data_IF_331342362326
#
_entry.id   IF_331342362326
#
_cell.length_a   1.000
_cell.length_b   1.000
_cell.length_c   1.000
_cell.angle_alpha   90.00
_cell.angle_beta   90.00
_cell.angle_gamma   90.00
#
_symmetry.space_group_name_H-M   'P 1'
#
loop_
_entity.id
_entity.type
_entity.pdbx_description
1 polymer ?
#
# COMPACT_ATOMS: atom_id res chain seq x y z
N UNK A 1 -24.08 26.75 -38.52
CA UNK A 1 -23.16 26.39 -37.57
C UNK A 1 -21.94 26.10 -37.76
N UNK A 2 -21.31 26.56 -38.40
CA UNK A 2 -19.96 26.03 -39.46
C UNK A 2 -18.46 27.04 -39.20
N UNK A 3 -18.81 27.37 -38.08
CA UNK A 3 -17.78 28.77 -37.91
C UNK A 3 -16.48 28.21 -36.77
N UNK A 4 -16.37 27.43 -36.54
CA UNK A 4 -15.31 26.94 -35.65
C UNK A 4 -14.47 25.67 -36.17
N UNK A 5 -15.13 24.88 -36.96
CA UNK A 5 -13.90 24.14 -37.40
C UNK A 5 -13.31 24.76 -38.79
N UNK A 6 -13.57 26.04 -39.32
CA UNK A 6 -12.53 26.32 -39.87
C UNK A 6 -11.54 27.28 -39.35
N UNK A 7 -11.58 27.74 -38.17
CA UNK A 7 -10.44 27.88 -37.24
C UNK A 7 -9.29 27.19 -37.05
N UNK A 8 -9.97 26.12 -36.47
CA UNK A 8 -9.25 24.84 -35.71
C UNK A 8 -8.33 24.08 -37.44
N UNK A 9 -8.71 24.36 -38.40
CA UNK A 9 -7.88 23.58 -39.37
C UNK A 9 -7.06 24.90 -40.00
N UNK A 10 -7.39 25.99 -39.66
CA UNK A 10 -6.13 27.12 -40.14
C UNK A 10 -4.92 26.99 -38.82
N UNK A 11 -5.06 26.35 -37.62
CA UNK A 11 -4.27 26.62 -36.98
C UNK A 11 -3.52 25.65 -37.13
N UNK A 12 -3.84 24.55 -37.68
CA UNK A 12 -3.39 23.01 -37.77
C UNK A 12 -2.11 23.24 -39.25
N UNK A 13 -2.63 24.19 -40.26
CA UNK A 13 -1.81 23.99 -41.50
C UNK A 13 -0.91 25.08 -41.62
N UNK A 14 -1.22 26.23 -40.40
CA UNK A 14 0.33 26.81 -39.57
C UNK A 14 1.50 26.49 -38.91
N UNK A 15 1.61 24.62 -38.81
CA UNK A 15 1.99 24.21 -37.84
C UNK A 15 2.92 23.46 -38.45
N UNK A 16 4.15 23.74 -38.95
CA UNK A 16 5.80 22.97 -40.11
C UNK A 16 5.40 21.89 -39.38
N UNK A 17 5.17 20.41 -40.02
CA UNK A 17 5.20 19.10 -39.61
C UNK A 17 6.76 18.79 -38.92
N UNK A 18 7.69 19.15 -38.98
CA UNK A 18 8.84 19.18 -38.69
C UNK A 18 9.08 19.51 -36.61
N UNK A 19 8.16 20.37 -36.45
CA UNK A 19 7.90 20.55 -34.63
C UNK A 19 7.77 19.27 -34.01
N UNK A 20 7.13 17.94 -34.72
CA UNK A 20 6.20 17.07 -33.84
C UNK A 20 7.60 15.99 -33.20
N UNK A 21 7.95 16.59 -32.52
CA UNK A 21 8.99 15.83 -31.93
C UNK A 21 8.47 14.30 -30.91
N UNK A 22 8.86 13.29 -31.26
CA UNK A 22 8.46 12.18 -29.81
C UNK A 22 8.37 12.40 -28.88
N UNK A 23 7.90 12.26 -27.65
CA UNK A 23 8.20 12.55 -26.13
C UNK A 23 9.51 12.17 -25.70
N UNK A 24 10.02 11.06 -26.05
CA UNK A 24 11.36 9.98 -25.74
C UNK A 24 11.95 11.10 -26.44
N UNK A 25 12.12 11.64 -27.62
CA UNK A 25 13.50 12.34 -28.44
C UNK A 25 13.20 13.85 -27.90
N UNK A 26 12.19 14.49 -27.08
CA UNK A 26 12.40 15.72 -26.35
C UNK A 26 12.95 15.51 -25.00
N UNK A 27 12.62 14.76 -24.46
CA UNK A 27 13.64 14.24 -22.82
C UNK A 27 15.42 14.09 -23.43
N UNK A 28 15.57 13.57 -24.36
CA UNK A 28 16.79 12.57 -25.13
C UNK A 28 17.42 14.05 -25.06
N UNK A 29 16.60 15.37 -25.67
CA UNK A 29 17.68 17.36 -25.77
C UNK A 29 17.37 17.97 -24.87
N UNK A 30 16.57 17.33 -23.30
CA UNK A 30 16.23 18.27 -22.42
C UNK A 30 18.23 18.39 -21.52
N UNK A 31 18.69 19.35 -21.79
CA UNK A 31 19.83 19.96 -20.99
C UNK A 31 18.92 20.26 -19.89
N UNK A 32 19.73 20.26 -18.74
CA UNK A 32 19.40 20.46 -17.52
C UNK A 32 19.92 22.02 -17.45
N UNK A 33 18.95 23.66 -16.77
CA UNK A 33 19.65 24.92 -16.52
C UNK A 33 21.22 24.15 -16.11
N UNK A 34 22.11 25.14 -16.60
CA UNK A 34 23.82 25.53 -15.83
C UNK A 34 23.32 26.09 -14.67
N UNK A 35 23.75 24.99 -13.38
CA UNK A 35 23.58 24.94 -12.37
C UNK A 35 22.31 24.64 -11.51
N UNK A 36 21.64 23.75 -11.94
CA UNK A 36 20.95 22.64 -11.37
C UNK A 36 21.73 21.54 -11.30
N UNK A 37 22.56 21.32 -10.19
CA UNK A 37 23.68 20.63 -9.91
C UNK A 37 22.01 19.76 -9.21
N UNK A 38 22.20 19.10 -9.96
CA UNK A 38 20.86 17.33 -9.42
C UNK A 38 21.74 17.17 -8.52
N UNK A 39 21.89 17.56 -7.06
CA UNK A 39 22.49 17.15 -6.08
C UNK A 39 22.38 15.37 -6.18
N UNK A 40 24.01 15.03 -6.78
CA UNK A 40 24.24 13.82 -6.46
C UNK A 40 23.66 12.99 -5.53
N UNK A 41 22.66 12.01 -6.04
CA UNK A 41 21.42 11.41 -5.16
C UNK A 41 22.11 11.05 -3.93
N UNK A 42 21.62 12.27 -2.53
CA UNK A 42 21.55 12.34 -1.95
C UNK A 42 20.29 11.26 -1.74
N UNK A 43 21.80 10.00 -0.97
CA UNK A 43 21.07 8.14 -1.01
C UNK A 43 19.56 8.40 -0.52
N UNK A 44 18.62 8.07 -1.78
CA UNK A 44 17.12 8.38 -1.49
C UNK A 44 17.16 7.38 -0.41
N UNK A 45 16.82 8.24 0.94
CA UNK A 45 16.18 7.62 2.26
C UNK A 45 14.63 6.94 1.44
N UNK A 46 14.80 5.35 1.50
CA UNK A 46 13.74 4.35 0.98
C UNK A 46 13.09 4.59 1.83
N UNK A 47 11.67 5.45 1.30
CA UNK A 47 10.51 5.58 2.47
C UNK A 47 10.30 4.00 2.72
N UNK A 48 10.12 3.17 4.19
CA UNK A 48 9.07 2.25 4.42
C UNK A 48 7.81 2.76 4.69
N UNK A 49 7.06 2.31 3.99
CA UNK A 49 5.28 2.34 4.43
C UNK A 49 5.28 1.67 5.95
N UNK A 50 4.80 1.95 7.05
CA UNK A 50 3.92 1.77 7.63
C UNK A 50 2.27 1.80 8.07
N UNK A 51 1.93 0.57 8.73
CA UNK A 51 0.73 0.50 9.05
C UNK A 51 0.29 -0.14 10.34
N UNK A 52 -0.85 0.87 10.84
CA UNK A 52 -1.30 0.43 12.25
C UNK A 52 -2.36 -1.05 12.57
N UNK A 53 -2.62 -1.49 13.64
CA UNK A 53 -3.64 -2.40 13.91
C UNK A 53 -3.82 -1.98 15.54
N UNK A 54 -4.62 -1.12 16.03
CA UNK A 54 -4.05 -0.89 17.88
C UNK A 54 -3.14 -0.54 17.97
N UNK A 55 -1.89 -1.63 18.65
CA UNK A 55 -0.80 -0.75 19.38
C UNK A 55 0.17 -1.09 18.59
N UNK A 56 -0.15 -2.05 17.73
CA UNK A 56 0.98 -2.81 16.58
C UNK A 56 1.02 -1.98 15.46
N UNK A 57 2.42 -1.53 15.21
CA UNK A 57 2.81 -0.98 13.95
C UNK A 57 3.73 -2.11 13.34
N UNK A 58 3.47 -2.04 11.62
CA UNK A 58 3.67 -2.82 10.67
C UNK A 58 3.92 -2.01 9.56
N UNK A 59 5.42 -2.65 8.88
CA UNK A 59 6.15 -2.18 8.24
C UNK A 59 5.71 -3.27 6.45
N UNK A 60 4.73 -2.41 5.99
CA UNK A 60 4.89 -2.86 4.24
C UNK A 60 6.29 -3.92 3.71
N UNK A 61 6.34 -4.71 3.10
CA UNK A 61 7.33 -5.44 2.45
C UNK A 61 7.69 -4.33 1.29
N UNK A 62 9.01 -4.19 1.19
CA UNK A 62 9.41 -3.61 0.06
C UNK A 62 9.22 -4.54 -1.00
N UNK A 63 9.04 -3.40 -2.27
CA UNK A 63 8.27 -4.28 -3.33
C UNK A 63 7.10 -5.20 -3.62
N UNK A 64 6.30 -4.94 -2.25
CA UNK A 64 5.08 -5.61 -2.22
C UNK A 64 4.08 -4.58 -3.07
N UNK A 65 3.21 -4.58 -3.87
CA UNK A 65 1.89 -4.19 -4.37
C UNK A 65 0.52 -3.93 -3.36
N UNK A 66 0.19 -2.72 -2.72
CA UNK A 66 -0.46 -2.70 -2.04
C UNK A 66 -1.46 -1.50 -2.38
N UNK A 67 -2.83 -1.92 -2.05
CA UNK A 67 -3.63 -0.69 -2.22
C UNK A 67 -4.78 -0.55 -0.59
N UNK A 68 -4.72 0.82 -0.57
CA UNK A 68 -6.44 1.32 0.45
C UNK A 68 -7.35 1.08 0.00
N UNK A 69 -8.42 0.69 0.62
CA UNK A 69 -9.95 0.89 0.31
C UNK A 69 -10.66 1.55 1.26
N UNK A 70 -10.91 2.73 1.04
CA UNK A 70 -12.30 3.34 2.12
C UNK A 70 -13.24 2.78 1.86
N UNK A 71 -14.20 1.96 3.24
CA UNK A 71 -15.61 1.36 3.25
C UNK A 71 -15.43 0.56 2.26
N UNK A 72 -14.85 -0.68 2.29
CA UNK A 72 -14.95 -1.40 2.09
C UNK A 72 -15.96 -2.22 2.05
N UNK A 73 -17.10 -2.72 0.86
CA UNK A 73 -17.88 -3.48 0.78
C UNK A 73 -17.49 -5.11 0.94
N UNK A 74 -17.50 -5.59 2.56
CA UNK A 74 -17.24 -6.71 2.50
C UNK A 74 -18.84 -7.78 2.84
N UNK A 75 -18.26 -8.85 2.05
CA UNK A 75 -19.66 -9.75 2.01
C UNK A 75 -19.06 -11.14 2.99
N UNK A 76 -20.11 -10.96 3.80
CA UNK A 76 -20.21 -12.14 4.83
C UNK A 76 -20.27 -13.34 4.19
N UNK A 77 -18.89 -14.22 5.65
CA UNK A 77 -18.41 -15.63 4.92
C UNK A 77 -19.60 -16.53 5.80
N UNK A 78 -20.33 -17.05 5.65
CA UNK A 78 -21.31 -17.91 6.79
C UNK A 78 -20.40 -19.15 7.11
N UNK A 79 -19.99 -19.54 8.52
CA UNK A 79 -19.09 -20.37 9.03
C UNK A 79 -17.75 -20.32 8.79
N UNK A 80 -17.02 -18.98 8.32
CA UNK A 80 -15.80 -18.66 8.95
C UNK A 80 -15.55 -18.56 10.78
N UNK A 81 -14.05 -18.53 10.76
CA UNK A 81 -13.89 -17.78 11.64
C UNK A 81 -13.63 -16.48 12.11
N UNK A 82 -13.99 -15.91 13.39
CA UNK A 82 -14.33 -14.49 13.48
C UNK A 82 -13.26 -13.87 12.87
N UNK A 83 -12.10 -14.11 12.70
CA UNK A 83 -11.30 -13.09 11.90
C UNK A 83 -11.21 -12.88 10.36
N UNK A 84 -11.94 -13.94 10.00
CA UNK A 84 -12.25 -13.72 8.66
C UNK A 84 -13.62 -13.16 8.23
N UNK A 85 -13.43 -11.81 8.22
CA UNK A 85 -14.80 -11.04 7.90
C UNK A 85 -15.60 -11.40 6.85
N UNK A 86 -14.89 -11.99 5.99
CA UNK A 86 -15.76 -12.41 4.90
C UNK A 86 -14.89 -12.13 3.30
N UNK A 87 -15.38 -11.60 2.25
CA UNK A 87 -14.96 -10.81 1.08
C UNK A 87 -14.88 -9.87 0.20
N UNK A 88 -14.41 -9.19 -0.23
CA UNK A 88 -13.88 -8.13 -1.36
C UNK A 88 -13.60 -8.09 -2.57
N UNK A 89 -14.82 -7.63 -3.47
CA UNK A 89 -14.73 -7.80 -4.76
C UNK A 89 -13.75 -6.76 -5.21
N UNK A 90 -12.36 -6.68 -5.83
CA UNK A 90 -11.51 -5.42 -6.38
C UNK A 90 -11.13 -6.06 -7.61
N UNK A 91 -11.54 -5.44 -8.30
CA UNK A 91 -11.22 -5.64 -10.27
C UNK A 91 -11.35 -6.77 -10.63
N UNK A 92 -12.80 -7.57 -9.89
CA UNK A 92 -13.12 -8.99 -10.49
C UNK A 92 -12.55 -9.91 -9.62
N UNK A 93 -11.50 -9.40 -8.54
CA UNK A 93 -11.09 -11.30 -7.77
C UNK A 93 -11.53 -10.46 -6.58
N UNK A 94 -11.95 -11.94 -5.72
CA UNK A 94 -12.57 -11.94 -4.15
C UNK A 94 -11.42 -11.70 -3.69
N UNK A 95 -11.06 -11.08 -3.16
CA UNK A 95 -10.03 -11.05 -1.96
C UNK A 95 -10.99 -11.13 -0.60
N UNK A 96 -9.90 -11.90 0.15
CA UNK A 96 -10.53 -12.43 1.60
C UNK A 96 -10.04 -11.50 2.41
N UNK A 97 -10.54 -10.83 3.59
CA UNK A 97 -10.79 -9.67 4.78
C UNK A 97 -10.49 -10.28 5.40
N UNK A 98 -9.56 -9.96 6.37
CA UNK A 98 -9.31 -10.14 7.98
C UNK A 98 -8.78 -8.96 8.60
N UNK A 99 -9.52 -9.58 9.85
CA UNK A 99 -9.37 -8.43 11.33
C UNK A 99 -8.33 -8.92 12.62
N UNK A 100 -7.32 -8.72 12.60
CA UNK A 100 -6.35 -8.87 13.47
C UNK A 100 -6.82 -8.52 14.70
N UNK A 101 -7.72 -7.87 15.02
CA UNK A 101 -8.07 -7.43 16.44
C UNK A 101 -8.75 -8.51 16.41
N UNK A 102 -9.74 -8.92 16.18
CA UNK A 102 -10.55 -10.51 16.35
C UNK A 102 -9.71 -11.44 16.99
N UNK A 103 -8.47 -11.82 15.54
CA UNK A 103 -7.70 -13.04 16.20
C UNK A 103 -7.05 -12.58 17.39
N UNK A 104 -6.42 -11.36 17.48
CA UNK A 104 -6.02 -11.36 18.60
C UNK A 104 -6.79 -10.79 19.96
N UNK A 105 -7.75 -10.76 20.12
CA UNK A 105 -8.38 -10.88 21.12
C UNK A 105 -8.49 -9.14 21.63
N UNK A 106 -8.10 -8.13 20.62
CA UNK A 106 -7.52 -6.93 21.03
C UNK A 106 -9.07 -5.82 20.86
N UNK A 107 -8.70 -5.21 21.72
CA UNK A 107 -10.52 -4.02 21.31
C UNK A 107 -11.15 -4.09 20.66
N UNK A 108 -12.46 -3.96 20.17
CA UNK A 108 -13.06 -3.57 19.02
C UNK A 108 -12.57 -1.99 18.79
N UNK A 109 -12.69 -1.53 17.22
CA UNK A 109 -12.55 -0.62 16.57
C UNK A 109 -13.48 0.41 17.16
N UNK A 110 -12.99 1.41 16.92
CA UNK A 110 -13.78 3.18 17.22
C UNK A 110 -14.91 3.12 16.30
N UNK A 111 -16.46 2.71 16.53
CA UNK A 111 -17.37 2.47 15.65
C UNK A 111 -17.56 3.90 14.76
N UNK A 112 -16.85 4.89 15.39
CA UNK A 112 -17.35 6.43 14.34
C UNK A 112 -16.13 6.28 13.14
N UNK A 113 -14.96 5.75 13.52
CA UNK A 113 -13.98 5.30 12.78
C UNK A 113 -14.06 4.58 11.46
N UNK A 114 -14.64 5.34 10.31
CA UNK A 114 -14.63 4.35 8.77
C UNK A 114 -13.55 3.24 8.55
N UNK A 115 -14.21 1.71 8.70
CA UNK A 115 -13.14 0.86 8.40
C UNK A 115 -12.07 0.96 6.97
N UNK A 116 -10.66 1.27 7.21
CA UNK A 116 -9.88 1.21 5.94
C UNK A 116 -9.59 -0.05 5.85
N UNK A 117 -9.31 -0.56 4.49
CA UNK A 117 -8.92 -1.75 4.21
C UNK A 117 -7.52 -1.73 3.41
N UNK A 118 -6.66 -2.42 3.80
CA UNK A 118 -5.33 -2.38 3.09
C UNK A 118 -5.19 -3.42 2.25
N UNK A 119 -4.83 -3.75 1.24
CA UNK A 119 -4.76 -5.21 0.21
C UNK A 119 -3.55 -5.11 0.25
N UNK A 120 -3.27 -6.35 0.06
CA UNK A 120 -1.38 -6.85 0.00
C UNK A 120 -1.75 -7.58 -1.43
N UNK A 121 -0.75 -7.69 -2.14
CA UNK A 121 -0.32 -8.47 -3.89
C UNK A 121 -1.87 -7.92 -5.04
N UNK A 122 -1.71 -9.20 -5.45
CA UNK A 122 -2.59 -8.73 -6.66
C UNK A 122 -3.56 -10.23 -6.88
N UNK A 123 -4.49 -10.15 -7.70
CA UNK A 123 -4.62 -12.08 -7.84
C UNK A 123 -4.77 -13.04 -7.02
N UNK A 124 -4.61 -14.26 -7.41
CA UNK A 124 -4.95 -15.24 -6.72
C UNK A 124 -3.96 -14.87 -5.12
N UNK A 125 -3.14 -14.19 -4.63
CA UNK A 125 -2.14 -13.97 -3.59
C UNK A 125 -2.85 -12.91 -2.80
N UNK A 126 -3.79 -11.88 -3.41
CA UNK A 126 -4.37 -10.71 -2.35
C UNK A 126 -5.36 -11.08 -1.47
N UNK A 127 -4.76 -10.58 -0.24
CA UNK A 127 -4.84 -10.34 0.67
C UNK A 127 -5.49 -9.12 1.46
N UNK A 128 -6.55 -8.80 2.49
CA UNK A 128 -6.76 -7.73 3.04
C UNK A 128 -7.03 -7.29 4.58
N UNK A 129 -5.91 -6.50 5.22
CA UNK A 129 -6.24 -6.45 6.35
C UNK A 129 -7.29 -5.13 6.93
N UNK A 130 -7.97 -5.20 7.78
CA UNK A 130 -8.54 -4.20 8.44
C UNK A 130 -7.04 -3.43 9.46
N UNK A 131 -7.16 -1.88 8.93
CA UNK A 131 -6.21 -1.09 9.46
C UNK A 131 -6.71 -0.06 10.23
N UNK A 132 -6.08 0.97 11.06
CA UNK A 132 -6.70 1.87 11.71
C UNK A 132 -6.46 3.27 10.85
N UNK A 133 -5.33 3.15 10.44
CA UNK A 133 -4.79 4.35 9.74
C UNK A 133 -4.36 4.26 8.52
N UNK A 134 -4.82 5.62 7.67
CA UNK A 134 -3.79 5.01 6.36
C UNK A 134 -1.99 4.96 6.08
N UNK A 135 -1.58 4.03 5.35
CA UNK A 135 -0.21 3.74 5.65
C UNK A 135 0.46 5.50 5.21
N UNK A 136 1.42 5.24 6.28
CA UNK A 136 2.11 6.55 6.40
C UNK A 136 3.87 6.21 6.00
N UNK A 137 4.67 7.25 5.07
CA UNK A 137 6.19 6.67 4.99
C UNK A 137 6.94 7.05 6.55
N UNK A 138 7.98 6.44 6.31
CA UNK A 138 8.69 5.97 7.83
C UNK A 138 10.13 6.20 7.32
N UNK A 139 10.91 7.19 8.21
CA UNK A 139 12.62 7.53 7.53
C UNK A 139 13.25 7.60 8.84
N UNK A 140 14.37 7.24 8.32
CA UNK A 140 15.62 7.32 9.78
C UNK A 140 15.23 6.32 11.07
N UNK A 141 14.58 5.19 10.94
CA UNK A 141 14.26 4.03 11.55
C UNK A 141 15.79 3.39 12.34
N UNK A 142 15.48 3.31 13.36
CA UNK A 142 16.43 2.72 14.14
C UNK A 142 16.14 1.26 14.51
N UNK A 143 17.54 0.29 13.92
CA UNK A 143 16.66 -1.23 14.86
C UNK A 143 16.68 -1.56 15.93
N UNK A 144 15.62 -2.19 16.00
CA UNK A 144 15.53 -2.69 17.38
C UNK A 144 16.13 -3.96 17.92
N UNK A 145 17.25 -4.48 18.73
CA UNK A 145 17.65 -5.20 18.99
C UNK A 145 16.85 -6.66 19.32
N UNK A 146 15.75 -6.21 20.27
CA UNK A 146 14.85 -7.21 20.75
C UNK A 146 13.63 -6.66 20.10
N UNK A 147 12.16 -7.65 19.96
CA UNK A 147 10.97 -8.05 19.74
C UNK A 147 10.45 -7.43 21.01
N UNK A 148 9.23 -6.47 21.29
CA UNK A 148 8.32 -6.64 22.07
C UNK A 148 7.74 -7.63 21.83
N UNK A 149 6.93 -8.20 23.54
CA UNK A 149 5.92 -9.32 23.45
C UNK A 149 4.95 -9.49 22.59
N UNK A 150 5.17 -10.62 21.67
CA UNK A 150 4.05 -10.64 20.55
C UNK A 150 3.02 -11.65 20.64
N UNK A 151 1.71 -11.25 19.87
CA UNK A 151 0.72 -13.17 19.59
C UNK A 151 1.61 -13.94 19.33
N UNK A 152 1.39 -15.19 19.93
CA UNK A 152 2.16 -16.21 19.26
C UNK A 152 1.78 -16.67 17.65
N UNK A 153 0.66 -15.97 17.45
CA UNK A 153 0.43 -15.95 15.91
C UNK A 153 0.95 -14.62 15.01
N UNK A 154 1.60 -14.18 15.63
CA UNK A 154 2.49 -13.02 15.00
C UNK A 154 4.34 -13.44 15.06
N UNK A 155 4.30 -14.38 15.88
CA UNK A 155 5.85 -14.62 16.33
C UNK A 155 6.50 -14.89 15.21
N UNK A 156 6.31 -15.85 14.34
CA UNK A 156 6.70 -16.62 13.13
C UNK A 156 7.10 -15.78 12.00
N UNK A 157 5.90 -14.84 11.91
CA UNK A 157 5.74 -13.74 10.78
C UNK A 157 6.61 -12.35 10.72
N UNK A 158 7.01 -12.57 12.37
CA UNK A 158 7.73 -10.64 12.71
C UNK A 158 9.51 -11.27 12.35
N UNK A 159 10.11 -10.87 11.69
CA UNK A 159 11.20 -11.61 11.38
C UNK A 159 12.13 -9.91 12.10
N UNK A 160 11.79 -8.86 12.41
CA UNK A 160 12.51 -7.59 13.01
C UNK A 160 11.93 -6.64 13.31
N UNK A 161 12.50 -5.54 13.84
CA UNK A 161 11.48 -4.56 14.48
C UNK A 161 12.55 -2.97 14.50
N UNK A 162 12.07 -2.08 14.58
CA UNK A 162 12.43 -0.72 14.26
C UNK A 162 11.44 0.36 15.02
N UNK A 163 12.41 1.56 15.51
CA UNK A 163 12.17 2.29 16.24
C UNK A 163 11.93 3.57 15.42
N UNK A 164 10.75 4.73 15.46
CA UNK A 164 10.51 6.02 14.83
C UNK A 164 9.86 7.02 16.12
N UNK A 165 11.23 7.52 16.54
CA UNK A 165 10.17 8.25 17.95
C UNK A 165 10.15 7.23 18.96
N UNK A 166 8.99 6.99 19.39
CA UNK A 166 8.24 6.00 20.49
C UNK A 166 7.47 5.12 20.09
N UNK A 167 7.60 5.05 19.00
CA UNK A 167 6.87 3.70 18.05
C UNK A 167 7.25 3.00 17.22
N UNK A 168 7.28 1.77 17.81
CA UNK A 168 7.72 0.19 17.14
C UNK A 168 7.25 -0.17 15.92
N UNK A 169 7.88 -0.38 14.91
CA UNK A 169 7.40 -0.98 13.62
C UNK A 169 8.30 -2.27 14.00
N UNK A 170 7.39 -3.21 13.37
CA UNK A 170 7.33 -4.93 13.18
C UNK A 170 7.81 -4.76 11.20
N UNK A 171 8.69 -5.99 10.62
CA UNK A 171 8.85 -6.50 9.56
C UNK A 171 8.33 -7.63 9.44
N UNK A 172 6.89 -6.84 8.93
CA UNK A 172 5.70 -7.89 8.55
C UNK A 172 5.95 -9.04 7.44
N UNK A 173 5.73 -10.12 7.64
CA UNK A 173 5.86 -11.39 6.20
C UNK A 173 4.44 -11.43 6.25
N UNK A 174 3.57 -10.61 5.64
CA UNK A 174 1.95 -11.06 5.22
C UNK A 174 2.32 -12.29 4.41
N UNK A 175 2.53 -12.63 3.87
CA UNK A 175 2.55 -14.07 2.49
C UNK A 175 2.61 -15.05 4.02
N UNK A 176 3.79 -14.93 4.46
CA UNK A 176 3.52 -16.56 5.14
C UNK A 176 2.70 -16.35 6.64
N UNK A 177 1.82 -15.12 6.84
CA UNK A 177 1.05 -15.31 7.82
C UNK A 177 -0.29 -15.35 6.88
N UNK A 178 -0.59 -14.94 5.76
CA UNK A 178 -1.75 -15.54 5.15
C UNK A 178 -1.88 -16.82 5.06
N UNK A 179 -1.18 -17.18 4.57
CA UNK A 179 -0.66 -18.89 4.15
C UNK A 179 -1.30 -19.55 5.59
N UNK A 180 -0.54 -19.10 6.96
CA UNK A 180 -0.57 -20.09 8.23
C UNK A 180 -2.25 -19.91 8.18
N UNK A 181 -2.66 -18.75 8.41
CA UNK A 181 -4.34 -18.74 8.87
C UNK A 181 -5.35 -19.56 7.64
N UNK A 182 -4.71 -19.87 6.73
CA UNK A 182 -5.64 -20.51 5.58
C UNK A 182 -5.76 -21.49 5.81
N UNK A 183 -4.10 -22.52 6.26
CA UNK A 183 -3.57 -23.83 7.21
C UNK A 183 -4.26 -24.22 8.42
N UNK A 184 -4.92 -23.63 9.31
CA UNK A 184 -5.28 -23.32 10.66
C UNK A 184 -7.09 -24.32 10.17
N UNK A 185 -7.85 -24.02 9.27
CA UNK A 185 -9.02 -24.28 8.79
C UNK A 185 -9.34 -25.38 7.90
N UNK A 186 -8.28 -26.35 7.95
CA UNK A 186 -8.11 -27.30 7.27
C UNK A 186 -7.79 -28.98 8.50
#
# INVERSE_FOLDING_TARGET
MDGNNSRLLQVLEGMDAEEWMLPSAALARFEPPTGMVLAAAAEEKRARYGFRVSTFGFLIKAGCSSEVLAKPAIWDMPGSPSYLLGLVNLRSNLVPVFDLRQLFGLPPRDIAAAPLLLVFDQGDKAAGLLIDDFPKPLFDMKTLPDLPALPEELQAHVRGGHMQGDSVWMEFDHESFFESLVRLEQ
#
